data_IF_537227284541
#
_entry.id   IF_537227284541
#
_cell.length_a   1.000
_cell.length_b   1.000
_cell.length_c   1.000
_cell.angle_alpha   90.00
_cell.angle_beta   90.00
_cell.angle_gamma   90.00
#
_symmetry.space_group_name_H-M   'P 1'
#
loop_
_entity.id
_entity.type
_entity.pdbx_description
1 polymer ?
#
# COMPACT_ATOMS: atom_id res chain seq x y z
N UNK A 1 23.77 1.99 27.48
CA UNK A 1 23.66 3.06 25.87
C UNK A 1 25.40 2.67 25.50
N UNK A 2 25.33 2.20 23.87
CA UNK A 2 26.56 2.84 23.39
C UNK A 2 27.42 4.53 23.33
N UNK A 3 28.58 4.56 23.50
CA UNK A 3 28.96 5.47 23.71
C UNK A 3 29.11 6.18 21.77
N UNK A 4 29.06 7.45 21.59
CA UNK A 4 28.86 8.37 20.39
C UNK A 4 29.69 8.53 19.61
N UNK A 5 31.11 7.47 20.04
CA UNK A 5 32.37 7.41 19.24
C UNK A 5 31.95 6.11 18.53
N UNK A 6 31.30 5.37 18.88
CA UNK A 6 30.91 3.53 18.72
C UNK A 6 30.24 3.78 17.45
N UNK A 7 29.32 4.53 17.39
CA UNK A 7 28.02 4.93 16.13
C UNK A 7 28.55 5.85 15.20
N UNK A 8 29.55 6.94 15.64
CA UNK A 8 30.79 7.55 14.41
C UNK A 8 31.43 6.55 13.57
N UNK A 9 31.93 5.37 15.03
CA UNK A 9 32.84 4.02 13.68
C UNK A 9 31.65 3.45 13.17
N UNK A 10 30.66 3.22 13.54
CA UNK A 10 29.51 2.07 12.80
C UNK A 10 29.25 2.79 11.21
N UNK A 11 29.08 4.54 11.68
CA UNK A 11 28.49 5.17 10.50
C UNK A 11 29.55 5.31 9.28
N UNK A 12 30.82 5.69 9.79
CA UNK A 12 32.53 5.37 8.58
C UNK A 12 31.70 4.04 8.16
N UNK A 13 32.01 2.42 8.80
CA UNK A 13 31.68 1.29 8.18
C UNK A 13 30.62 1.30 7.42
N UNK A 14 29.87 1.92 7.57
CA UNK A 14 28.14 1.84 6.77
C UNK A 14 29.07 2.38 5.27
N UNK A 15 29.53 3.74 5.69
CA UNK A 15 30.03 4.51 4.34
C UNK A 15 30.86 3.65 3.33
N UNK A 16 31.82 2.83 4.05
CA UNK A 16 32.85 2.18 2.96
C UNK A 16 32.08 1.21 2.07
N UNK A 17 31.07 0.54 3.07
CA UNK A 17 30.00 -0.49 2.54
C UNK A 17 29.49 0.05 1.23
N UNK A 18 28.80 1.18 1.59
CA UNK A 18 27.92 1.88 0.67
C UNK A 18 28.51 1.88 -0.76
N UNK A 19 30.05 2.84 -0.35
CA UNK A 19 31.17 2.55 -1.94
C UNK A 19 30.96 1.63 -2.61
N UNK A 20 30.97 0.45 -1.97
CA UNK A 20 31.35 -0.84 -2.45
C UNK A 20 30.33 -2.16 -3.20
N UNK A 21 28.72 -1.30 -2.94
CA UNK A 21 27.38 -1.58 -2.94
C UNK A 21 27.09 -1.29 -4.82
N UNK A 22 26.80 -2.53 -5.13
CA UNK A 22 26.16 -3.04 -6.90
C UNK A 22 25.20 -2.91 -6.84
N UNK A 23 24.29 -3.77 -6.07
CA UNK A 23 22.85 -3.53 -6.19
C UNK A 23 21.84 -2.95 -5.60
N UNK A 24 20.63 -2.38 -5.77
CA UNK A 24 19.59 -1.52 -5.04
C UNK A 24 19.29 -2.15 -4.10
N UNK A 25 19.46 -3.12 -3.43
CA UNK A 25 18.63 -4.31 -1.98
C UNK A 25 19.81 -3.91 -1.41
N UNK A 26 21.21 -3.92 -1.26
CA UNK A 26 22.61 -3.48 -0.90
C UNK A 26 22.46 -2.09 -0.11
N UNK A 27 22.12 -1.01 -1.47
CA UNK A 27 22.41 0.95 -0.97
C UNK A 27 21.13 0.93 -0.37
N UNK A 28 20.01 0.36 -0.58
CA UNK A 28 19.06 0.76 0.20
C UNK A 28 19.00 0.19 1.91
N UNK A 29 19.43 -0.73 1.91
CA UNK A 29 19.62 -1.17 3.55
C UNK A 29 20.94 -0.26 4.23
N UNK A 30 21.77 -0.51 3.31
CA UNK A 30 22.81 0.22 4.09
C UNK A 30 22.62 1.88 4.33
N UNK A 31 21.85 2.51 3.46
CA UNK A 31 21.76 4.22 3.40
C UNK A 31 20.74 3.69 4.26
N UNK A 32 19.58 2.96 4.33
CA UNK A 32 18.74 3.14 5.81
C UNK A 32 19.42 2.69 6.91
N UNK A 33 20.40 2.07 7.33
CA UNK A 33 20.45 1.48 8.87
C UNK A 33 22.21 2.88 8.67
N UNK A 34 22.11 3.95 7.92
CA UNK A 34 23.50 5.26 8.28
C UNK A 34 22.24 6.49 8.34
N UNK A 35 21.29 6.13 8.33
CA UNK A 35 20.18 6.83 8.68
C UNK A 35 19.99 6.87 9.91
N UNK A 36 19.26 5.59 10.43
CA UNK A 36 19.73 5.43 11.92
C UNK A 36 20.67 5.59 12.64
N UNK A 37 21.56 5.76 12.02
CA UNK A 37 22.79 6.00 12.90
C UNK A 37 23.48 7.81 13.38
N UNK A 38 22.76 8.19 11.92
CA UNK A 38 23.14 9.77 11.62
C UNK A 38 22.14 9.92 12.71
N UNK A 39 20.63 9.87 12.52
CA UNK A 39 19.48 9.92 13.66
C UNK A 39 19.77 10.05 14.87
N UNK A 40 20.83 9.06 15.55
CA UNK A 40 21.27 8.56 16.68
C UNK A 40 21.94 9.59 17.52
N UNK A 41 23.17 9.96 16.44
CA UNK A 41 24.06 11.34 16.67
C UNK A 41 23.38 12.56 16.46
N UNK A 42 22.15 12.68 16.17
CA UNK A 42 21.92 14.11 16.11
C UNK A 42 21.54 15.12 14.75
N UNK A 43 22.30 14.33 13.72
CA UNK A 43 23.10 14.60 12.41
C UNK A 43 21.38 14.24 11.12
N UNK A 44 20.40 15.50 11.50
CA UNK A 44 19.16 14.99 11.05
C UNK A 44 18.54 15.20 9.58
N UNK A 45 19.98 15.97 9.20
CA UNK A 45 20.04 16.34 7.51
C UNK A 45 20.66 15.29 6.67
N UNK A 46 21.63 15.03 7.14
CA UNK A 46 22.44 13.68 6.83
C UNK A 46 21.24 12.33 6.62
N UNK A 47 20.81 12.01 7.91
CA UNK A 47 19.73 11.21 8.14
C UNK A 47 18.81 11.53 7.09
N UNK A 48 18.06 12.32 6.70
CA UNK A 48 16.94 13.05 6.17
C UNK A 48 17.69 12.00 4.31
N UNK A 49 18.47 13.14 4.17
CA UNK A 49 19.49 12.62 3.05
C UNK A 49 19.34 11.07 2.78
N UNK A 50 19.84 10.56 3.84
CA UNK A 50 19.99 8.60 3.39
C UNK A 50 19.05 7.88 3.66
N UNK A 51 18.13 8.72 4.14
CA UNK A 51 16.40 8.14 4.28
C UNK A 51 15.84 8.15 3.08
N UNK A 52 16.06 9.42 2.16
CA UNK A 52 15.29 9.20 1.47
C UNK A 52 16.15 9.18 0.17
N UNK A 53 17.05 8.81 -0.21
CA UNK A 53 17.99 7.96 -1.35
C UNK A 53 17.31 6.59 -1.00
N UNK A 54 17.74 5.86 0.35
CA UNK A 54 17.55 4.67 0.55
C UNK A 54 15.50 4.23 -0.07
N UNK A 55 14.70 4.98 0.12
CA UNK A 55 12.85 4.77 -0.23
C UNK A 55 12.94 4.53 -1.42
N UNK A 56 14.09 5.83 -2.54
CA UNK A 56 14.30 5.44 -3.99
C UNK A 56 14.63 4.32 -4.34
N UNK A 57 15.67 3.63 -3.55
CA UNK A 57 16.37 2.62 -4.00
C UNK A 57 15.53 1.27 -3.52
N UNK A 58 14.61 1.40 -2.65
CA UNK A 58 13.68 0.78 -1.80
C UNK A 58 12.79 -0.25 -2.74
N UNK A 59 12.18 1.43 -2.96
CA UNK A 59 11.10 1.07 -4.29
C UNK A 59 11.40 0.36 -5.46
N UNK A 60 12.62 1.24 -6.13
CA UNK A 60 13.19 0.36 -7.32
C UNK A 60 13.46 -1.09 -6.90
N UNK A 61 13.67 -1.69 -5.96
CA UNK A 61 13.70 -3.30 -5.72
C UNK A 61 12.20 -3.96 -5.88
N UNK A 62 11.26 -3.23 -5.59
CA UNK A 62 9.74 -3.65 -5.69
C UNK A 62 9.49 -4.16 -4.42
N UNK A 63 9.80 -4.51 -3.75
CA UNK A 63 9.76 -5.41 -2.44
C UNK A 63 9.06 -4.53 -1.23
N UNK A 64 7.86 -5.38 -1.01
CA UNK A 64 6.98 -4.16 -0.22
C UNK A 64 7.97 -4.14 1.50
N UNK A 65 8.41 -5.24 1.89
CA UNK A 65 8.83 -5.17 3.36
C UNK A 65 10.09 -4.23 3.14
N UNK A 66 10.87 -4.19 2.76
CA UNK A 66 12.24 -2.91 2.33
C UNK A 66 11.60 -1.87 2.23
N UNK A 67 10.33 -1.54 1.53
CA UNK A 67 9.66 -0.28 0.89
C UNK A 67 9.12 0.19 2.64
N UNK A 68 8.52 -0.32 2.94
CA UNK A 68 7.73 -0.23 4.51
C UNK A 68 8.83 0.10 5.49
N UNK A 69 9.97 -0.80 5.49
CA UNK A 69 11.05 -0.60 6.52
C UNK A 69 12.19 1.12 6.16
N UNK A 70 11.85 1.45 5.17
CA UNK A 70 12.58 2.30 4.04
C UNK A 70 12.03 3.60 4.80
N UNK A 71 10.44 3.80 4.24
CA UNK A 71 9.63 4.83 4.68
C UNK A 71 9.12 5.02 6.16
N UNK A 72 9.10 3.99 7.07
CA UNK A 72 9.21 3.52 8.53
C UNK A 72 10.35 4.60 9.27
N UNK A 73 11.70 4.55 8.47
CA UNK A 73 13.08 5.02 8.89
C UNK A 73 12.87 6.32 8.68
N UNK A 74 12.29 7.31 7.54
CA UNK A 74 12.62 7.95 6.95
C UNK A 74 11.57 8.85 7.88
N UNK A 75 10.66 8.07 8.34
CA UNK A 75 9.12 8.71 8.79
C UNK A 75 9.64 8.88 10.79
N UNK A 76 10.87 8.32 10.79
CA UNK A 76 11.39 8.35 12.24
C UNK A 76 11.82 9.91 12.12
N UNK A 77 13.04 10.23 11.25
CA UNK A 77 14.13 10.95 10.93
C UNK A 77 13.00 12.16 10.88
N UNK A 78 12.07 12.18 9.95
CA UNK A 78 11.20 13.42 9.89
C UNK A 78 10.06 13.79 11.39
N UNK A 79 9.98 12.77 11.97
CA UNK A 79 9.10 12.81 13.37
C UNK A 79 10.29 13.98 14.34
N UNK A 80 11.34 13.27 14.64
CA UNK A 80 12.30 13.57 15.16
C UNK A 80 12.83 15.59 14.51
N UNK A 81 12.79 15.22 13.23
CA UNK A 81 12.40 16.94 12.69
C UNK A 81 11.37 18.03 13.02
N UNK A 82 10.38 17.25 13.07
CA UNK A 82 9.31 17.78 13.43
C UNK A 82 7.83 17.97 12.02
N UNK A 83 9.03 17.25 11.46
CA UNK A 83 7.81 17.21 10.12
C UNK A 83 6.83 16.19 10.12
N UNK A 84 6.06 16.26 11.05
CA UNK A 84 4.94 15.46 11.35
C UNK A 84 4.09 14.96 10.00
N UNK A 85 3.45 16.05 9.11
CA UNK A 85 2.75 15.49 8.08
C UNK A 85 3.48 14.61 7.15
N UNK A 86 4.49 14.64 6.70
CA UNK A 86 5.16 13.77 5.56
C UNK A 86 5.48 12.80 6.62
N UNK A 87 6.09 12.46 8.37
CA UNK A 87 6.03 11.37 9.27
C UNK A 87 4.77 10.47 9.03
N UNK A 88 3.33 10.91 9.43
CA UNK A 88 2.56 10.72 9.50
C UNK A 88 2.30 9.76 8.24
N UNK A 89 2.12 10.50 7.14
CA UNK A 89 1.90 9.95 5.71
C UNK A 89 2.84 8.64 5.67
N UNK A 90 4.06 8.73 5.87
CA UNK A 90 5.30 8.10 5.61
C UNK A 90 4.60 6.51 5.80
N UNK A 91 4.54 6.86 7.73
CA UNK A 91 3.57 5.66 8.86
C UNK A 91 2.29 4.85 7.85
N UNK A 92 1.75 5.97 7.27
CA UNK A 92 0.72 5.32 7.26
C UNK A 92 0.65 3.88 6.06
N UNK A 93 1.39 5.04 4.98
CA UNK A 93 1.97 4.67 3.49
C UNK A 93 2.65 2.60 3.58
N UNK A 94 3.61 2.74 4.78
CA UNK A 94 4.31 1.58 5.48
C UNK A 94 3.54 0.83 5.77
N UNK A 95 2.57 1.45 6.37
CA UNK A 95 1.46 -0.06 7.00
C UNK A 95 0.36 -0.92 6.05
N UNK A 96 1.24 -1.57 5.32
CA UNK A 96 0.45 -2.50 4.76
C UNK A 96 0.11 -3.42 5.16
N UNK A 97 -1.06 -4.10 4.93
CA UNK A 97 -2.05 -5.10 5.52
C UNK A 97 -1.48 -6.55 4.94
N UNK A 98 -0.62 -6.50 3.87
CA UNK A 98 0.17 -7.91 3.70
C UNK A 98 1.60 -7.62 3.85
N UNK A 99 1.78 -7.03 4.77
CA UNK A 99 3.23 -7.12 5.63
C UNK A 99 3.17 -8.02 7.18
N UNK A 100 3.95 -9.13 7.04
CA UNK A 100 4.13 -9.57 8.62
C UNK A 100 3.49 -8.65 9.77
N UNK A 101 2.66 -9.65 10.52
CA UNK A 101 2.25 -8.74 11.90
C UNK A 101 3.20 -8.28 12.59
N UNK A 102 3.63 -9.00 13.00
CA UNK A 102 5.48 -8.55 13.64
C UNK A 102 5.82 -6.91 13.13
N UNK A 103 5.96 -6.77 11.90
CA UNK A 103 6.83 -5.50 11.27
C UNK A 103 5.78 -4.60 11.77
N UNK A 104 3.99 -5.05 10.89
CA UNK A 104 2.49 -4.45 11.18
C UNK A 104 2.64 -3.34 12.80
N UNK A 105 2.76 -4.49 13.71
CA UNK A 105 2.88 -4.13 15.24
C UNK A 105 3.69 -2.97 15.25
N UNK A 106 5.26 -3.34 14.94
CA UNK A 106 6.16 -2.16 15.03
C UNK A 106 5.84 -0.32 14.64
N UNK A 107 5.54 -0.87 13.12
CA UNK A 107 4.93 0.43 12.41
C UNK A 107 3.39 1.44 13.19
N UNK A 108 2.87 0.43 13.65
CA UNK A 108 1.68 0.78 14.57
C UNK A 108 2.41 1.60 15.80
N UNK A 109 3.03 0.94 16.44
CA UNK A 109 3.88 1.43 18.00
C UNK A 109 4.13 2.87 17.82
N UNK A 110 4.85 3.04 16.46
CA UNK A 110 5.75 4.07 16.03
C UNK A 110 4.71 5.69 15.50
N UNK A 111 3.77 5.02 14.44
CA UNK A 111 2.84 6.00 14.68
C UNK A 111 2.01 6.18 15.60
N UNK A 112 1.82 5.38 16.81
CA UNK A 112 1.21 5.71 17.79
C UNK A 112 2.19 7.04 19.07
N UNK A 113 3.57 6.53 18.69
CA UNK A 113 4.45 7.78 18.99
C UNK A 113 4.28 8.79 18.37
N UNK A 114 4.28 8.78 17.15
CA UNK A 114 3.82 10.14 16.25
C UNK A 114 2.86 10.66 16.56
N UNK A 115 1.85 10.18 16.85
CA UNK A 115 0.39 10.94 17.20
C UNK A 115 0.71 11.42 18.55
N UNK A 116 1.70 10.78 19.68
CA UNK A 116 1.89 11.48 21.18
C UNK A 116 2.76 12.81 20.79
N UNK A 117 3.63 13.08 20.24
CA UNK A 117 4.06 14.12 20.26
C UNK A 117 4.04 15.15 19.75
N UNK A 118 2.48 15.03 18.89
CA UNK A 118 1.56 16.07 18.30
C UNK A 118 0.51 16.16 19.16
N UNK A 119 0.32 15.42 20.18
CA UNK A 119 -0.84 16.21 21.03
C UNK A 119 -2.25 15.29 20.78
N UNK A 120 -1.90 14.18 19.67
CA UNK A 120 -3.35 13.44 19.14
C UNK A 120 -3.24 12.16 20.24
N UNK A 121 -3.45 12.27 20.78
CA UNK A 121 -3.60 11.46 22.31
C UNK A 121 -4.46 9.73 22.18
N UNK A 122 -5.72 10.72 22.03
CA UNK A 122 -6.87 9.60 21.38
C UNK A 122 -6.31 8.26 20.23
N UNK A 123 -5.80 9.01 19.05
CA UNK A 123 -4.96 8.53 17.70
C UNK A 123 -4.03 7.60 18.00
N UNK A 124 -2.98 7.80 19.14
CA UNK A 124 -2.22 7.39 19.61
C UNK A 124 -2.45 5.98 20.29
N UNK A 125 -3.23 6.35 21.36
CA UNK A 125 -4.59 4.73 21.93
C UNK A 125 -4.74 3.63 21.10
N UNK A 126 -5.23 4.42 19.60
CA UNK A 126 -6.05 3.62 18.76
C UNK A 126 -4.35 2.42 18.24
N UNK A 127 -3.55 2.88 18.00
CA UNK A 127 -2.28 2.82 17.16
C UNK A 127 -1.86 1.52 18.39
N UNK A 128 -1.17 1.90 19.49
CA UNK A 128 -0.88 1.04 20.66
C UNK A 128 -2.08 -0.06 20.46
N UNK A 129 -3.27 -0.18 20.41
CA UNK A 129 -3.90 -0.96 20.83
C UNK A 129 -4.18 -2.08 19.08
N UNK A 130 -4.22 -1.37 18.41
CA UNK A 130 -3.83 -2.24 17.22
C UNK A 130 -2.44 -2.66 16.88
N UNK A 131 -1.20 -1.94 17.45
CA UNK A 131 0.00 -3.18 18.05
C UNK A 131 0.07 -4.45 19.28
N UNK A 132 -1.15 -3.91 19.83
CA UNK A 132 -1.41 -5.00 21.23
C UNK A 132 -2.42 -6.09 20.31
N UNK A 133 -2.99 -5.92 19.43
CA UNK A 133 -3.87 -6.69 18.74
C UNK A 133 -3.20 -8.13 17.85
N UNK A 134 -2.17 -7.02 16.92
CA UNK A 134 -1.25 -8.36 16.02
C UNK A 134 -0.30 -9.03 16.81
N UNK A 135 -0.03 -8.14 18.24
CA UNK A 135 1.15 -9.51 18.69
C UNK A 135 1.42 -9.30 20.23
N UNK A 136 0.13 -8.72 21.03
CA UNK A 136 0.60 -8.62 22.52
C UNK A 136 0.58 -10.03 23.50
N UNK A 137 0.10 -11.21 23.19
CA UNK A 137 0.34 -11.83 23.56
C UNK A 137 1.57 -13.23 23.04
N UNK A 138 2.20 -12.37 22.36
CA UNK A 138 3.58 -12.74 21.80
C UNK A 138 4.57 -12.23 21.91
N UNK A 139 4.57 -10.79 21.68
CA UNK A 139 6.16 -10.72 22.09
C UNK A 139 5.83 -9.45 23.88
N UNK A 140 6.71 -10.25 24.63
CA UNK A 140 6.89 -9.60 25.34
C UNK A 140 6.87 -8.03 26.00
N UNK A 141 8.22 -7.83 24.81
CA UNK A 141 8.98 -6.70 24.92
C UNK A 141 8.18 -5.78 24.11
N UNK A 142 7.61 -5.97 22.84
CA UNK A 142 6.15 -5.18 22.50
C UNK A 142 5.52 -4.79 24.03
N UNK A 143 4.84 -5.50 24.03
CA UNK A 143 4.15 -5.15 25.34
C UNK A 143 4.07 -3.90 26.85
N UNK A 144 5.66 -4.56 26.85
CA UNK A 144 6.47 -3.31 27.73
C UNK A 144 6.59 -2.09 27.22
N UNK A 145 6.99 -1.82 25.84
CA UNK A 145 7.18 -0.74 25.31
C UNK A 145 6.57 0.03 24.81
N UNK A 146 5.12 -0.71 24.55
CA UNK A 146 3.68 -0.09 24.65
C UNK A 146 2.96 0.29 25.69
N UNK A 147 2.83 -0.20 27.11
CA UNK A 147 2.42 0.08 28.47
C UNK A 147 3.52 1.22 28.65
N UNK A 148 4.38 1.28 28.22
CA UNK A 148 5.14 2.82 29.13
C UNK A 148 4.54 3.73 28.09
N UNK A 149 4.49 3.58 26.75
CA UNK A 149 3.55 4.67 25.81
C UNK A 149 2.22 4.96 26.50
N UNK A 150 1.24 3.61 26.80
CA UNK A 150 0.86 4.00 27.78
C UNK A 150 0.50 4.85 28.84
N UNK A 151 1.18 5.07 29.78
CA UNK A 151 1.46 5.48 31.11
C UNK A 151 1.93 6.59 30.81
N UNK A 152 2.97 7.14 29.59
CA UNK A 152 2.79 8.55 29.36
C UNK A 152 1.68 9.02 28.66
N UNK A 153 0.43 8.47 27.75
CA UNK A 153 -0.35 9.34 27.46
C UNK A 153 -1.26 9.34 28.34
N UNK A 154 -1.63 8.34 29.32
CA UNK A 154 -2.75 8.39 30.75
C UNK A 154 -2.14 9.66 31.50
N UNK A 155 -0.68 9.92 31.76
CA UNK A 155 0.18 11.27 32.26
C UNK A 155 -0.53 12.84 31.35
N UNK A 156 -0.32 12.58 30.29
CA UNK A 156 -0.77 14.25 29.59
C UNK A 156 -2.16 13.99 29.00
N UNK A 157 -3.00 13.30 29.22
CA UNK A 157 -4.41 12.81 28.67
C UNK A 157 -4.84 14.40 30.07
N UNK A 158 -4.39 14.09 31.31
CA UNK A 158 -4.83 14.80 32.47
C UNK A 158 -4.37 16.25 32.87
N UNK A 159 -3.15 16.11 31.71
CA UNK A 159 -3.34 17.78 31.63
C UNK A 159 -4.08 18.58 30.48
N UNK A 160 -4.04 17.82 28.92
CA UNK A 160 -4.73 18.26 27.86
C UNK A 160 -6.13 17.83 27.39
N UNK A 161 -6.51 16.73 28.01
CA UNK A 161 -7.32 15.71 27.27
C UNK A 161 -6.88 15.00 26.24
N UNK A 162 -7.85 14.03 25.51
CA UNK A 162 -7.04 13.31 24.67
C UNK A 162 -7.48 13.99 23.19
N UNK A 163 -7.33 15.42 22.45
CA UNK A 163 -7.39 15.50 21.33
C UNK A 163 -8.09 15.13 20.65
N UNK A 164 -7.93 15.76 19.35
CA UNK A 164 -8.62 15.30 17.98
C UNK A 164 -9.66 13.58 17.88
N UNK A 165 -10.46 13.47 17.27
CA UNK A 165 -10.59 12.00 17.11
C UNK A 165 -9.79 11.37 16.33
N UNK A 166 -9.37 10.29 16.01
CA UNK A 166 -8.41 9.48 15.68
C UNK A 166 -8.64 9.63 14.17
N UNK A 167 -7.62 10.04 13.05
CA UNK A 167 -8.10 10.25 11.77
C UNK A 167 -7.63 8.70 11.00
N UNK A 168 -8.43 8.28 10.02
CA UNK A 168 -8.51 7.41 9.00
C UNK A 168 -7.45 7.45 8.61
N UNK A 169 -6.91 6.13 8.10
CA UNK A 169 -6.00 5.75 6.97
C UNK A 169 -6.02 6.95 5.81
N UNK A 170 -7.23 6.84 4.54
CA UNK A 170 -7.44 7.87 3.93
C UNK A 170 -7.13 8.87 4.10
N UNK A 171 -7.42 9.94 5.48
CA UNK A 171 -7.71 11.18 5.56
C UNK A 171 -5.59 11.40 5.62
N UNK A 172 -5.20 10.56 6.58
CA UNK A 172 -3.67 10.37 6.84
C UNK A 172 -2.96 10.85 5.10
N UNK A 173 -3.56 9.97 4.55
CA UNK A 173 -3.11 9.79 2.81
C UNK A 173 -3.39 10.66 1.70
N UNK A 174 -4.67 11.33 2.10
CA UNK A 174 -4.99 12.35 1.37
C UNK A 174 -5.01 13.54 2.49
N UNK A 175 -4.01 14.45 2.18
CA UNK A 175 -3.52 15.67 2.96
C UNK A 175 -4.20 16.81 2.25
N UNK A 176 -5.56 16.67 1.34
CA UNK A 176 -6.25 17.15 0.80
C UNK A 176 -7.59 17.15 0.49
N UNK A 177 -8.54 16.38 1.33
CA UNK A 177 -10.03 15.63 1.45
C UNK A 177 -10.83 16.31 0.15
N UNK A 178 -10.80 16.51 -0.74
CA UNK A 178 -11.89 16.38 -1.73
C UNK A 178 -13.05 17.03 -1.55
N UNK A 179 -13.96 17.81 -2.05
CA UNK A 179 -14.90 17.53 -1.61
C UNK A 179 -15.83 16.71 -2.23
N UNK A 180 -16.76 15.85 -0.89
CA UNK A 180 -17.27 14.88 -0.86
C UNK A 180 -18.92 14.78 -1.78
N UNK A 181 -19.41 13.93 -2.21
CA UNK A 181 -20.65 13.96 -3.16
C UNK A 181 -21.64 14.07 -1.60
N UNK A 182 -22.47 14.98 -2.12
CA UNK A 182 -23.54 15.76 -0.98
C UNK A 182 -24.77 15.86 -1.91
N UNK A 183 -26.09 15.44 -1.12
CA UNK A 183 -27.38 16.25 -1.95
C UNK A 183 -27.74 17.30 -1.09
N UNK A 184 -28.60 18.20 -2.14
CA UNK A 184 -29.32 18.94 -1.58
C UNK A 184 -30.54 18.47 -2.58
N UNK A 185 -31.92 18.53 -1.61
CA UNK A 185 -33.29 17.94 -2.77
C UNK A 185 -33.03 16.66 -3.13
N UNK A 186 -33.56 16.72 -4.51
CA UNK A 186 -33.21 15.38 -5.49
C UNK A 186 -31.74 15.43 -6.24
N UNK A 187 -30.97 17.24 -6.25
CA UNK A 187 -29.78 16.73 -6.84
C UNK A 187 -28.55 16.74 -5.84
N UNK A 188 -27.42 15.86 -6.73
CA UNK A 188 -26.26 16.23 -6.20
C UNK A 188 -25.05 17.35 -6.18
N UNK A 189 -24.77 17.56 -5.28
CA UNK A 189 -23.40 18.62 -5.13
C UNK A 189 -22.05 18.27 -4.52
N UNK A 190 -20.80 18.84 -4.12
CA UNK A 190 -20.01 18.55 -3.21
C UNK A 190 -19.51 19.85 -1.74
N UNK A 191 -19.77 18.88 -0.79
CA UNK A 191 -19.36 19.16 0.42
C UNK A 191 -17.99 19.17 0.58
N UNK A 192 -17.62 20.64 1.37
CA UNK A 192 -16.32 20.12 2.01
C UNK A 192 -16.38 19.87 3.18
N UNK A 193 -15.06 19.57 3.93
CA UNK A 193 -14.85 19.21 5.10
C UNK A 193 -15.69 19.88 6.38
N UNK A 194 -15.99 21.22 6.61
CA UNK A 194 -16.90 21.30 7.55
C UNK A 194 -18.51 20.82 7.01
N UNK A 195 -18.47 20.35 5.83
CA UNK A 195 -20.17 20.02 5.73
C UNK A 195 -20.92 20.69 4.72
N UNK A 196 -20.15 22.00 4.58
CA UNK A 196 -20.55 23.05 3.59
C UNK A 196 -20.70 23.09 2.04
N UNK A 197 -21.78 23.32 1.18
CA UNK A 197 -21.46 23.06 -0.02
C UNK A 197 -20.75 23.36 -0.97
N UNK A 198 -19.56 23.33 -1.29
CA UNK A 198 -18.46 24.31 -2.07
C UNK A 198 -18.80 23.62 -3.62
N UNK A 199 -19.65 22.76 -4.18
CA UNK A 199 -19.96 23.03 -5.45
C UNK A 199 -21.69 22.73 -4.95
N UNK A 200 -22.09 22.80 -5.78
CA UNK A 200 -24.10 23.26 -5.90
C UNK A 200 -24.30 22.43 -6.48
N UNK A 201 -25.61 21.78 -5.56
CA UNK A 201 -26.48 20.49 -6.13
C UNK A 201 -27.26 21.04 -7.43
N UNK A 202 -26.82 20.38 -8.22
CA UNK A 202 -27.03 20.67 -10.05
C UNK A 202 -27.14 19.37 -10.70
N UNK A 203 -26.36 18.22 -10.15
CA UNK A 203 -26.02 16.68 -10.53
C UNK A 203 -27.06 15.59 -10.56
N UNK A 204 -27.72 14.98 -11.49
CA UNK A 204 -28.50 14.38 -11.26
C UNK A 204 -27.82 12.79 -10.71
N UNK A 205 -26.35 12.49 -10.98
CA UNK A 205 -25.61 11.76 -9.73
C UNK A 205 -24.09 12.01 -9.64
N UNK A 206 -23.44 12.26 -8.72
CA UNK A 206 -22.05 12.43 -8.89
C UNK A 206 -21.38 10.96 -8.08
N UNK A 207 -20.22 10.59 -8.63
CA UNK A 207 -19.16 10.02 -8.18
C UNK A 207 -18.51 10.83 -7.26
N UNK A 208 -17.97 10.26 -6.22
CA UNK A 208 -16.71 10.47 -5.82
C UNK A 208 -15.41 11.06 -6.39
N UNK A 209 -15.15 11.92 -5.65
CA UNK A 209 -13.26 12.50 -6.37
C UNK A 209 -12.09 11.73 -6.31
N UNK A 210 -11.34 11.00 -7.04
CA UNK A 210 -10.63 10.49 -7.34
C UNK A 210 -9.62 10.65 -8.37
N UNK A 211 -8.48 11.05 -8.21
CA UNK A 211 -7.34 11.97 -8.49
C UNK A 211 -7.67 13.38 -8.72
N UNK A 212 -8.39 13.97 -7.95
CA UNK A 212 -8.84 15.17 -8.13
C UNK A 212 -9.58 15.61 -8.79
N UNK A 213 -10.46 14.67 -9.50
CA UNK A 213 -11.44 14.70 -10.74
C UNK A 213 -12.37 13.62 -10.20
N UNK A 214 -13.99 14.21 -11.00
CA UNK A 214 -15.07 14.03 -10.67
C UNK A 214 -15.86 13.73 -11.66
N UNK A 215 -16.84 12.38 -11.72
CA UNK A 215 -17.78 12.10 -12.95
C UNK A 215 -19.09 12.80 -12.43
N UNK A 216 -19.66 13.14 -13.04
CA UNK A 216 -20.70 13.80 -13.00
C UNK A 216 -22.33 13.89 -13.56
N UNK A 217 -23.21 13.66 -13.47
CA UNK A 217 -24.45 12.82 -14.65
C UNK A 217 -25.33 14.96 -14.17
N UNK A 218 -25.46 15.43 -15.44
CA UNK A 218 -26.55 16.29 -15.28
C UNK A 218 -28.53 15.95 -15.96
N UNK A 219 -29.10 16.65 -15.22
CA UNK A 219 -30.61 16.04 -15.38
C UNK A 219 -30.96 15.57 -16.88
N UNK A 220 -29.89 16.91 -17.98
CA UNK A 220 -30.58 16.71 -19.16
C UNK A 220 -29.94 15.52 -20.22
N UNK A 221 -29.11 14.96 -19.93
CA UNK A 221 -27.81 13.93 -20.38
C UNK A 221 -28.15 12.39 -19.56
N UNK A 222 -27.89 11.32 -20.41
CA UNK A 222 -27.59 10.22 -19.77
C UNK A 222 -26.01 10.12 -20.06
N UNK A 223 -25.37 11.23 -20.49
CA UNK A 223 -23.57 10.95 -20.45
C UNK A 223 -23.20 11.69 -19.27
N UNK A 224 -21.90 11.38 -19.07
CA UNK A 224 -21.20 11.82 -17.84
C UNK A 224 -19.95 12.54 -18.18
N UNK A 225 -20.03 13.87 -17.33
CA UNK A 225 -19.02 14.85 -17.57
C UNK A 225 -17.96 14.48 -16.62
N UNK A 226 -16.79 15.15 -16.75
CA UNK A 226 -15.79 15.24 -15.89
C UNK A 226 -15.92 16.63 -14.91
N UNK A 227 -15.83 16.96 -13.73
CA UNK A 227 -15.73 18.57 -13.09
C UNK A 227 -13.87 18.16 -12.50
N UNK A 228 -13.14 19.42 -12.07
CA UNK A 228 -12.62 19.23 -10.81
C UNK A 228 -12.70 19.85 -9.64
N UNK A 229 -11.95 19.96 -9.26
CA UNK A 229 -12.55 20.14 -7.40
C UNK A 229 -13.41 21.36 -7.17
N UNK A 230 -13.35 22.19 -8.29
CA UNK A 230 -13.87 23.88 -8.25
C UNK A 230 -14.63 23.37 -8.74
N UNK A 231 -15.35 22.53 -9.71
CA UNK A 231 -16.69 21.89 -10.57
C UNK A 231 -16.59 22.67 -11.56
N UNK A 232 -14.90 23.00 -12.29
CA UNK A 232 -15.19 23.26 -13.84
C UNK A 232 -15.25 22.40 -14.21
N UNK A 233 -16.29 21.96 -15.67
CA UNK A 233 -16.50 20.88 -16.68
C UNK A 233 -14.89 20.83 -17.22
N UNK A 234 -14.48 19.68 -16.86
CA UNK A 234 -12.92 19.68 -17.46
C UNK A 234 -13.79 18.45 -18.61
N UNK A 235 -14.53 17.99 -18.97
CA UNK A 235 -14.18 16.98 -19.98
C UNK A 235 -16.04 16.81 -20.07
N UNK A 236 -16.85 17.46 -20.96
CA UNK A 236 -18.30 17.60 -21.60
C UNK A 236 -18.42 16.45 -21.40
N UNK A 237 -19.95 15.93 -21.77
CA UNK A 237 -20.81 14.84 -21.85
C UNK A 237 -20.51 14.11 -22.72
N UNK A 238 -19.91 13.44 -22.43
CA UNK A 238 -19.19 12.47 -23.73
C UNK A 238 -19.15 10.57 -23.71
N UNK A 239 -19.40 10.24 -22.43
CA UNK A 239 -19.84 8.96 -22.27
C UNK A 239 -21.14 8.21 -21.86
N UNK A 240 -21.54 6.98 -21.91
CA UNK A 240 -22.70 6.97 -20.82
C UNK A 240 -22.47 5.97 -19.62
N UNK A 241 -21.35 4.92 -19.91
CA UNK A 241 -21.02 4.68 -18.99
C UNK A 241 -19.36 5.00 -18.58
N UNK A 242 -19.14 5.11 -17.42
CA UNK A 242 -17.51 5.15 -16.56
C UNK A 242 -17.53 5.01 -15.48
N UNK A 243 -16.09 4.46 -15.21
CA UNK A 243 -15.47 4.32 -14.08
C UNK A 243 -14.69 5.47 -13.34
N UNK A 244 -14.71 5.32 -12.20
CA UNK A 244 -13.61 6.31 -11.40
C UNK A 244 -12.47 6.57 -11.66
N UNK A 245 -11.86 7.69 -11.60
CA UNK A 245 -10.29 7.80 -11.98
C UNK A 245 -9.44 7.28 -11.30
N UNK A 246 -7.92 6.18 -11.41
CA UNK A 246 -7.45 5.89 -10.48
C UNK A 246 -5.63 5.70 -11.61
N UNK A 247 -5.07 6.19 -10.83
CA UNK A 247 -3.62 6.68 -11.34
C UNK A 247 -3.78 7.75 -12.63
N UNK A 248 -4.54 8.30 -12.46
CA UNK A 248 -4.50 9.74 -13.62
C UNK A 248 -5.36 8.68 -14.82
N UNK A 249 -6.02 7.62 -14.73
CA UNK A 249 -6.68 6.83 -15.77
C UNK A 249 -8.72 6.72 -15.80
N UNK A 250 -9.46 6.85 -16.18
CA UNK A 250 -10.38 6.20 -16.08
C UNK A 250 -11.11 5.39 -17.45
N UNK A 251 -11.94 4.36 -17.22
CA UNK A 251 -11.97 3.36 -17.98
C UNK A 251 -13.65 3.89 -17.89
N UNK A 252 -14.12 3.52 -19.63
CA UNK A 252 -15.01 4.35 -20.11
C UNK A 252 -15.56 3.41 -21.30
N UNK A 253 -16.76 3.39 -21.58
CA UNK A 253 -17.42 2.64 -22.47
C UNK A 253 -18.49 3.17 -23.02
N UNK A 254 -19.03 3.22 -24.60
CA UNK A 254 -20.56 3.56 -25.02
C UNK A 254 -21.37 2.64 -24.77
N UNK A 255 -21.18 1.39 -23.97
CA UNK A 255 -22.51 1.06 -23.02
C UNK A 255 -22.76 -0.42 -24.41
N UNK A 256 -23.70 -1.25 -24.17
CA UNK A 256 -23.97 -2.40 -24.90
C UNK A 256 -23.02 -3.36 -24.92
N UNK A 257 -22.66 -3.91 -26.21
CA UNK A 257 -21.73 -4.85 -26.19
C UNK A 257 -20.26 -4.09 -26.50
N UNK A 258 -19.86 -2.60 -26.49
CA UNK A 258 -19.06 -1.93 -26.39
C UNK A 258 -17.71 -2.55 -25.06
N UNK A 259 -16.70 -2.77 -25.58
CA UNK A 259 -15.62 -2.69 -24.47
C UNK A 259 -14.97 -1.53 -24.21
N UNK A 260 -14.60 -1.49 -23.02
CA UNK A 260 -13.88 -0.78 -22.34
C UNK A 260 -12.68 -0.52 -22.77
N UNK A 261 -12.56 1.07 -22.74
CA UNK A 261 -10.97 1.79 -23.07
C UNK A 261 -10.72 2.41 -22.26
N UNK A 262 -9.55 3.01 -21.80
CA UNK A 262 -8.79 3.79 -20.65
C UNK A 262 -8.91 5.33 -21.49
N UNK A 263 -8.90 6.42 -20.85
CA UNK A 263 -8.61 7.82 -21.06
C UNK A 263 -8.16 8.69 -20.25
N UNK A 264 -7.49 9.78 -20.63
CA UNK A 264 -6.74 10.26 -19.54
C UNK A 264 -7.40 11.78 -18.90
N UNK A 265 -7.07 12.83 -18.33
CA UNK A 265 -8.29 13.97 -18.15
C UNK A 265 -8.51 14.42 -18.65
N UNK A 266 -7.81 14.66 -19.93
CA UNK A 266 -7.77 15.38 -21.28
C UNK A 266 -9.34 14.70 -21.89
N UNK A 267 -9.58 13.30 -21.93
CA UNK A 267 -10.59 12.78 -22.87
C UNK A 267 -9.75 12.25 -23.96
N UNK A 268 -8.49 12.56 -24.00
CA UNK A 268 -7.85 11.29 -25.07
C UNK A 268 -7.45 9.79 -24.64
N UNK A 269 -7.98 9.00 -25.27
CA UNK A 269 -7.86 7.41 -25.30
C UNK A 269 -6.18 7.19 -25.20
N UNK A 270 -6.08 6.21 -24.32
CA UNK A 270 -4.63 6.21 -24.10
C UNK A 270 -4.59 4.54 -24.15
N UNK A 271 -5.39 3.88 -23.44
CA UNK A 271 -5.49 2.50 -23.79
C UNK A 271 -6.68 2.01 -24.88
N UNK A 272 -6.62 2.04 -26.06
CA UNK A 272 -7.67 1.59 -26.94
C UNK A 272 -7.99 0.19 -27.27
N UNK A 273 -7.88 -0.39 -26.50
CA UNK A 273 -8.04 -1.86 -26.25
C UNK A 273 -9.71 -2.02 -25.77
N UNK A 274 -10.81 -2.15 -26.75
CA UNK A 274 -11.96 -2.54 -25.97
C UNK A 274 -11.81 -4.01 -25.59
N UNK A 275 -11.85 -3.50 -23.93
CA UNK A 275 -11.98 -5.03 -23.00
C UNK A 275 -13.37 -5.38 -22.37
N UNK A 276 -14.04 -6.59 -22.82
CA UNK A 276 -15.09 -6.92 -22.03
C UNK A 276 -15.30 -6.75 -20.58
N UNK A 277 -14.25 -6.61 -19.85
CA UNK A 277 -14.20 -6.18 -18.34
C UNK A 277 -12.66 -5.83 -17.98
N UNK A 278 -12.73 -4.96 -17.03
CA UNK A 278 -12.05 -4.21 -16.75
C UNK A 278 -11.42 -4.26 -14.83
N UNK A 279 -10.69 -3.82 -14.78
CA UNK A 279 -10.39 -3.29 -12.85
C UNK A 279 -9.59 -2.26 -13.03
N UNK A 280 -9.98 -1.06 -11.97
CA UNK A 280 -9.31 0.19 -11.86
C UNK A 280 -7.70 0.28 -11.65
N UNK A 281 -7.17 0.61 -12.14
CA UNK A 281 -5.22 0.95 -12.28
C UNK A 281 -4.78 0.94 -11.09
N UNK A 282 -3.70 0.30 -10.62
CA UNK A 282 -3.44 0.31 -8.89
C UNK A 282 -1.76 0.26 -9.48
N UNK A 283 -1.48 0.99 -9.06
CA UNK A 283 0.52 1.22 -9.27
C UNK A 283 0.56 0.84 -10.28
N UNK A 284 -0.05 1.51 -11.68
CA UNK A 284 0.54 1.37 -13.21
C UNK A 284 -0.05 0.62 -13.70
N UNK A 285 -0.63 -0.55 -12.90
CA UNK A 285 -1.40 -1.75 -14.18
C UNK A 285 -2.68 -1.80 -13.58
N UNK A 286 -3.49 -2.58 -14.54
CA UNK A 286 -4.92 -2.66 -14.47
C UNK A 286 -5.34 -3.83 -15.19
N UNK A 287 -6.28 -4.46 -14.22
CA UNK A 287 -6.64 -6.22 -14.64
C UNK A 287 -7.92 -5.84 -15.66
N UNK A 288 -7.15 -7.04 -17.36
CA UNK A 288 -7.98 -5.97 -18.22
C UNK A 288 -8.57 -8.35 -18.60
N UNK A 289 -10.27 -8.09 -19.29
CA UNK A 289 -10.84 -9.45 -19.98
C UNK A 289 -10.63 -8.68 -21.39
N UNK A 290 -10.48 -9.80 -22.17
CA UNK A 290 -11.30 -9.83 -23.77
C UNK A 290 -11.34 -11.65 -23.63
N UNK A 291 -10.38 -12.36 -24.15
CA UNK A 291 -10.83 -13.95 -24.06
C UNK A 291 -10.39 -14.56 -22.74
N UNK A 292 -9.70 -14.30 -22.03
CA UNK A 292 -9.18 -14.79 -20.70
C UNK A 292 -9.02 -13.46 -20.05
N UNK A 293 -8.33 -13.55 -18.91
CA UNK A 293 -8.21 -12.45 -17.57
C UNK A 293 -6.46 -12.25 -18.15
N UNK A 294 -5.62 -11.07 -18.22
CA UNK A 294 -4.62 -10.24 -18.54
C UNK A 294 -4.68 -8.93 -17.59
N UNK A 295 -3.81 -8.26 -18.39
CA UNK A 295 -3.57 -7.17 -17.14
C UNK A 295 -2.53 -6.38 -18.82
N UNK A 296 -2.96 -5.01 -18.33
CA UNK A 296 -2.70 -3.75 -18.88
C UNK A 296 -1.59 -2.71 -18.50
N UNK A 297 -0.64 -2.04 -18.88
CA UNK A 297 0.23 -0.70 -18.04
C UNK A 297 -0.76 0.23 -18.90
N UNK A 298 -0.19 1.51 -18.17
CA UNK A 298 -1.08 2.83 -18.06
C UNK A 298 -0.44 3.58 -19.74
N UNK A 299 0.41 2.53 -20.42
CA UNK A 299 0.53 2.84 -22.06
C UNK A 299 -0.09 1.96 -22.96
N UNK A 300 -1.30 1.04 -22.36
CA UNK A 300 -2.09 0.06 -22.94
C UNK A 300 -0.91 -0.95 -23.23
N UNK A 301 0.00 -1.06 -23.13
CA UNK A 301 0.98 -2.76 -23.40
C UNK A 301 0.28 -3.76 -22.43
N UNK A 302 0.44 -4.45 -23.06
CA UNK A 302 -0.24 -6.10 -22.58
C UNK A 302 0.70 -6.43 -21.83
N UNK A 303 0.60 -6.49 -20.42
CA UNK A 303 2.30 -6.85 -19.41
C UNK A 303 1.78 -8.08 -18.91
N UNK A 304 0.44 -9.37 -19.11
CA UNK A 304 -0.12 -10.26 -18.64
C UNK A 304 -0.77 -10.12 -19.98
N UNK A 305 -0.71 -11.62 -20.60
CA UNK A 305 -1.24 -12.00 -21.55
C UNK A 305 -2.67 -12.51 -21.65
N UNK A 306 -3.79 -12.16 -21.99
CA UNK A 306 -5.42 -12.11 -21.93
C UNK A 306 -5.88 -13.38 -22.13
N UNK A 307 -5.56 -14.66 -21.44
CA UNK A 307 -5.67 -15.75 -21.81
C UNK A 307 -5.53 -16.77 -20.36
N UNK A 308 -5.74 -16.42 -19.22
CA UNK A 308 -5.91 -16.69 -18.04
C UNK A 308 -7.80 -16.72 -16.99
N UNK A 309 -8.03 -17.78 -16.51
CA UNK A 309 -9.27 -18.38 -16.32
C UNK A 309 -9.68 -17.73 -15.38
N UNK A 310 -8.63 -17.31 -14.63
CA UNK A 310 -8.96 -16.61 -13.16
C UNK A 310 -7.44 -15.40 -12.98
N UNK A 311 -7.71 -14.30 -12.30
CA UNK A 311 -7.36 -13.40 -11.75
C UNK A 311 -7.10 -12.80 -10.47
N UNK A 312 -7.26 -13.85 -9.09
CA UNK A 312 -7.86 -13.67 -8.41
C UNK A 312 -6.94 -14.05 -7.02
N UNK A 313 -6.18 -13.05 -6.31
CA UNK A 313 -4.69 -13.82 -5.81
C UNK A 313 -5.83 -13.63 -4.05
N UNK A 314 -5.33 -14.86 -3.38
CA UNK A 314 -5.54 -15.04 -2.21
C UNK A 314 -3.94 -14.82 -1.32
N UNK A 315 -4.67 -14.22 -0.19
CA UNK A 315 -3.13 -13.88 0.58
C UNK A 315 -2.60 -15.32 1.26
N UNK A 316 -1.77 -15.39 2.54
CA UNK A 316 -1.80 -16.41 3.10
C UNK A 316 -3.07 -16.55 4.33
N UNK A 317 -3.57 -15.32 4.78
CA UNK A 317 -4.41 -15.38 6.21
C UNK A 317 -5.76 -15.23 5.37
N UNK A 318 -6.00 -15.59 4.21
CA UNK A 318 -7.41 -15.68 3.74
C UNK A 318 -7.85 -14.48 3.08
N UNK A 319 -7.08 -13.57 3.13
CA UNK A 319 -8.01 -12.42 2.39
C UNK A 319 -7.60 -12.56 1.34
N UNK A 320 -8.43 -12.12 0.17
CA UNK A 320 -8.29 -11.73 -1.34
C UNK A 320 -8.19 -10.51 -1.80
N UNK A 321 -7.09 -10.44 -3.08
CA UNK A 321 -6.93 -9.00 -3.57
C UNK A 321 -7.63 -9.45 -5.10
N UNK A 322 -8.18 -8.19 -5.31
CA UNK A 322 -8.54 -8.81 -7.01
C UNK A 322 -7.71 -7.84 -8.08
N UNK A 323 -7.00 -8.45 -8.23
CA UNK A 323 -5.48 -8.19 -8.92
C UNK A 323 -4.00 -8.65 -8.45
N UNK A 324 -3.25 -7.55 -8.58
CA UNK A 324 -2.37 -7.11 -8.06
C UNK A 324 -2.25 -7.31 -7.02
N UNK A 325 -1.94 -7.94 -5.62
CA UNK A 325 -0.66 -7.41 -4.49
C UNK A 325 -0.59 -5.70 -4.11
N UNK A 326 -0.09 -5.13 -3.04
CA UNK A 326 0.35 -4.15 -3.27
C UNK A 326 2.04 -4.14 -3.32
N UNK A 327 2.43 -5.15 -3.52
CA UNK A 327 4.22 -5.87 -3.86
C UNK A 327 3.79 -5.88 -5.18
N UNK A 328 2.51 -6.15 -6.34
CA UNK A 328 2.50 -6.32 -7.56
C UNK A 328 2.91 -7.32 -7.66
N UNK A 329 1.71 -8.72 -6.66
CA UNK A 329 2.25 -10.12 -7.39
C UNK A 329 0.77 -10.65 -7.76
N UNK A 330 0.27 -11.58 -8.40
CA UNK A 330 -0.87 -12.02 -8.93
C UNK A 330 -0.57 -13.48 -9.19
N UNK A 331 -1.66 -13.91 -8.19
CA UNK A 331 -1.99 -15.55 -8.95
C UNK A 331 -3.12 -15.39 -9.81
N UNK A 332 -2.49 -16.26 -10.99
CA UNK A 332 -2.78 -16.65 -11.94
C UNK A 332 -3.55 -18.29 -12.24
N UNK A 333 -4.78 -18.61 -12.90
CA UNK A 333 -5.61 -19.72 -12.81
C UNK A 333 -5.35 -19.70 -14.79
N UNK A 334 -4.79 -21.29 -15.06
CA UNK A 334 -4.95 -21.81 -16.23
C UNK A 334 -5.59 -23.17 -15.62
N UNK A 335 -6.92 -23.54 -16.33
CA UNK A 335 -6.92 -24.73 -16.00
C UNK A 335 -7.30 -25.18 -15.00
N UNK A 336 -7.34 -24.49 -13.93
CA UNK A 336 -7.51 -24.93 -12.04
C UNK A 336 -6.03 -25.19 -11.76
N UNK A 337 -4.73 -25.08 -12.53
CA UNK A 337 -3.59 -24.63 -12.09
C UNK A 337 -3.29 -23.18 -11.94
N UNK A 338 -2.66 -22.87 -10.82
CA UNK A 338 -2.32 -21.78 -10.20
C UNK A 338 -0.56 -21.47 -10.28
N UNK A 339 -0.61 -20.39 -10.51
CA UNK A 339 1.08 -19.96 -10.68
C UNK A 339 0.75 -18.07 -10.35
N UNK A 340 2.37 -17.32 -10.05
CA UNK A 340 2.56 -16.32 -9.78
C UNK A 340 2.98 -15.91 -10.88
N UNK A 341 2.58 -14.42 -11.30
CA UNK A 341 3.57 -13.58 -12.02
C UNK A 341 2.93 -12.08 -11.53
N UNK A 342 4.73 -11.40 -11.44
CA UNK A 342 4.32 -9.75 -11.08
C UNK A 342 3.52 -8.52 -12.31
N UNK A 343 3.65 -7.74 -12.06
CA UNK A 343 2.90 -6.45 -12.30
C UNK A 343 4.06 -6.63 -14.27
N UNK A 344 5.02 -6.81 -14.38
CA UNK A 344 6.16 -6.87 -15.66
C UNK A 344 5.62 -7.84 -16.44
N UNK A 345 4.67 -8.71 -15.73
CA UNK A 345 4.71 -10.25 -16.67
C UNK A 345 5.73 -11.17 -16.47
N UNK A 346 6.06 -11.32 -15.63
CA UNK A 346 7.58 -12.28 -15.05
C UNK A 346 6.53 -13.31 -14.63
N UNK A 347 6.55 -14.32 -15.24
CA UNK A 347 6.29 -15.84 -14.33
C UNK A 347 7.06 -16.15 -13.27
N UNK A 348 6.47 -15.53 -11.86
CA UNK A 348 7.68 -16.46 -10.93
C UNK A 348 7.68 -17.45 -10.80
N UNK A 349 6.24 -17.99 -10.66
CA UNK A 349 5.72 -19.47 -10.09
C UNK A 349 4.97 -19.83 -11.67
N UNK A 350 5.38 -21.04 -12.17
CA UNK A 350 4.07 -21.27 -13.42
C UNK A 350 2.83 -22.19 -13.29
N UNK A 351 2.20 -21.97 -13.38
CA UNK A 351 0.45 -22.55 -13.45
C UNK A 351 0.67 -23.99 -13.36
N UNK A 352 1.14 -24.31 -12.63
CA UNK A 352 1.21 -26.05 -11.73
C UNK A 352 0.93 -26.27 -10.47
N UNK A 353 0.44 -25.48 -9.86
CA UNK A 353 -0.03 -25.85 -8.71
C UNK A 353 -1.48 -26.08 -8.41
N UNK A 354 -2.26 -26.95 -7.74
CA UNK A 354 -3.46 -26.83 -7.48
C UNK A 354 -3.94 -25.74 -6.96
N UNK A 355 -2.82 -25.74 -5.40
CA UNK A 355 -3.15 -24.45 -4.62
C UNK A 355 -1.92 -23.91 -4.70
N UNK A 356 -2.62 -22.51 -4.52
CA UNK A 356 -1.43 -21.50 -4.40
C UNK A 356 -1.51 -20.16 -3.63
N UNK A 357 -0.94 -19.66 -2.63
CA UNK A 357 -1.51 -18.35 -2.05
C UNK A 357 0.08 -17.68 -1.66
N UNK A 358 -0.35 -16.34 -1.66
CA UNK A 358 0.82 -15.76 -1.77
C UNK A 358 1.01 -15.30 0.38
N UNK A 359 2.21 -15.60 0.67
CA UNK A 359 2.79 -14.78 1.85
C UNK A 359 3.93 -14.24 2.13
N UNK A 360 4.01 -12.96 2.98
CA UNK A 360 4.96 -11.84 2.86
C UNK A 360 6.33 -12.29 2.59
N UNK A 361 6.90 -13.60 2.48
CA UNK A 361 8.01 -13.97 2.53
C UNK A 361 8.14 -15.30 1.51
N UNK A 362 7.26 -16.03 0.86
CA UNK A 362 7.29 -16.88 0.33
C UNK A 362 5.71 -17.53 -0.22
N UNK A 363 5.99 -18.29 -1.35
CA UNK A 363 4.56 -19.02 -1.97
C UNK A 363 4.34 -20.17 -1.28
N UNK A 364 3.02 -20.03 -0.53
CA UNK A 364 2.74 -21.73 -0.36
C UNK A 364 1.91 -21.80 -1.19
N UNK A 365 1.81 -23.14 -0.97
CA UNK A 365 1.69 -24.16 -2.28
C UNK A 365 1.44 -26.00 -1.99
N UNK A 366 -0.12 -25.79 -2.18
CA UNK A 366 -0.70 -27.16 -2.15
C UNK A 366 -0.65 -28.36 -3.21
N UNK A 367 -0.30 -29.65 -2.72
CA UNK A 367 -0.38 -30.56 -3.80
C UNK A 367 -1.37 -31.16 -4.14
N UNK A 368 -2.89 -30.73 -3.97
CA UNK A 368 -4.12 -30.82 -4.50
C UNK A 368 -4.71 -32.48 -3.61
N UNK A 369 -3.30 -32.77 -2.53
CA UNK A 369 -4.11 -33.99 -1.69
C UNK A 369 -4.49 -33.72 -0.11
N UNK A 370 -4.12 -32.04 0.04
CA UNK A 370 -4.53 -31.77 1.19
C UNK A 370 -2.91 -31.32 2.19
N UNK A 371 -2.02 -31.70 1.11
CA UNK A 371 -0.59 -31.41 2.04
C UNK A 371 -0.01 -29.90 1.18
N UNK A 372 0.46 -29.06 2.40
CA UNK A 372 1.39 -27.59 2.18
C UNK A 372 3.07 -27.97 2.14
N UNK A 373 3.32 -26.87 1.51
CA UNK A 373 4.69 -26.55 1.22
C UNK A 373 4.99 -25.17 1.26
N UNK A 374 6.51 -24.81 1.11
CA UNK A 374 6.63 -23.54 0.69
C UNK A 374 7.48 -23.61 -0.93
N UNK A 375 7.43 -22.08 -1.63
CA UNK A 375 8.54 -22.04 -2.64
C UNK A 375 9.30 -20.32 -2.14
N UNK A 376 10.39 -20.29 -2.54
CA UNK A 376 11.05 -18.48 -2.18
C UNK A 376 10.21 -17.95 -3.04
N UNK A 377 10.69 -16.64 -2.92
CA UNK A 377 10.40 -15.30 -3.59
C UNK A 377 10.79 -15.61 -4.83
N UNK A 378 11.43 -16.31 -5.32
CA UNK A 378 11.98 -16.50 -6.75
C UNK A 378 11.02 -17.76 -7.78
N UNK A 379 10.60 -18.25 -6.22
CA UNK A 379 9.53 -19.88 -7.14
C UNK A 379 10.23 -21.30 -6.47
N UNK A 380 11.59 -21.13 -6.30
CA UNK A 380 12.64 -22.03 -6.21
C UNK A 380 12.03 -22.86 -4.63
N UNK A 381 12.08 -24.00 -4.50
CA UNK A 381 11.39 -25.16 -3.13
C UNK A 381 12.29 -24.51 -2.33
N UNK A 382 11.46 -24.33 -0.96
CA UNK A 382 11.83 -23.56 0.04
C UNK A 382 11.25 -24.90 1.38
N UNK A 383 10.57 -25.22 1.11
CA UNK A 383 9.81 -26.21 1.76
C UNK A 383 8.95 -27.13 1.40
N UNK A 384 8.95 -28.87 1.39
CA UNK A 384 8.18 -30.16 0.75
C UNK A 384 7.07 -29.92 0.96
N UNK A 385 6.00 -30.60 0.24
CA UNK A 385 4.80 -30.20 0.64
C UNK A 385 4.19 -31.71 1.42
N UNK A 386 4.63 -31.25 3.30
CA UNK A 386 4.36 -32.12 4.22
C UNK A 386 3.38 -32.09 4.98
N UNK A 387 2.96 -30.83 5.20
CA UNK A 387 2.21 -30.18 6.25
C UNK A 387 0.51 -30.62 5.80
N UNK A 388 -0.10 -30.21 6.72
CA UNK A 388 -1.52 -30.48 6.96
C UNK A 388 -1.97 -29.57 6.65
N UNK A 389 -1.31 -28.55 7.10
CA UNK A 389 -2.31 -27.12 6.65
C UNK A 389 -0.85 -25.92 6.32
N UNK A 390 -1.95 -24.79 6.24
CA UNK A 390 -0.84 -23.41 6.09
C UNK A 390 -0.20 -23.08 7.37
N UNK A 391 -0.73 -23.03 8.09
CA UNK A 391 -0.41 -22.45 9.38
C UNK A 391 1.13 -23.49 9.68
N UNK A 392 0.75 -24.52 9.66
CA UNK A 392 2.05 -25.40 9.72
C UNK A 392 3.38 -24.97 9.12
N UNK A 393 2.82 -24.62 7.87
CA UNK A 393 4.09 -23.81 7.00
C UNK A 393 4.54 -22.66 7.73
N UNK A 394 3.31 -21.62 7.62
CA UNK A 394 4.05 -20.21 8.08
C UNK A 394 5.26 -20.28 9.07
N UNK A 395 4.88 -21.52 10.91
CA UNK A 395 5.09 -21.52 11.57
C UNK A 395 7.13 -22.12 11.11
N UNK A 396 6.88 -23.08 10.37
CA UNK A 396 8.30 -23.34 9.94
C UNK A 396 9.01 -22.33 9.14
N UNK A 397 8.13 -21.27 8.04
CA UNK A 397 8.78 -20.02 7.72
C UNK A 397 9.19 -19.29 8.99
N UNK A 398 8.56 -18.86 9.66
CA UNK A 398 9.30 -18.24 10.73
C UNK A 398 10.42 -18.43 11.85
N UNK A 399 10.25 -19.88 11.74
CA UNK A 399 11.09 -20.46 12.61
C UNK A 399 12.60 -20.35 11.45
N UNK A 400 12.53 -20.41 10.44
CA UNK A 400 13.76 -20.36 9.74
C UNK A 400 13.82 -18.84 9.23
N UNK A 401 13.39 -17.93 9.70
CA UNK A 401 13.28 -16.51 9.43
C UNK A 401 13.50 -15.91 11.21
N UNK A 402 14.47 -16.65 12.02
CA UNK A 402 14.66 -16.28 13.01
C UNK A 402 16.04 -15.02 12.86
N UNK A 403 15.61 -13.65 12.83
CA UNK A 403 16.55 -12.75 13.06
C UNK A 403 16.87 -11.21 12.29
N UNK A 404 15.42 -10.92 12.24
CA UNK A 404 15.47 -10.33 11.58
C UNK A 404 13.98 -9.17 11.87
N UNK A 405 13.96 -8.73 13.15
CA UNK A 405 13.47 -7.55 13.21
C UNK A 405 14.32 -6.70 12.62
N UNK A 406 13.38 -5.69 12.26
CA UNK A 406 14.27 -4.56 11.65
C UNK A 406 14.94 -3.55 12.69
N UNK A 407 15.51 -2.74 13.23
CA UNK A 407 15.84 -1.70 13.85
C UNK A 407 15.01 -0.78 13.64
N UNK A 408 14.65 0.11 14.18
CA UNK A 408 13.87 1.23 13.16
C UNK A 408 14.36 2.69 13.99
#
# INVERSE_FOLDING_TARGET
MAEPDEFRTIRRRLTEKLGAAVDNKSRARLLSLRAVVSRILGELDDALADGRLALTYAEATGELRRTAVAQARLAHVLRWRGEFVEADRLFAEANSTELPERLRAVLHEHAGRSCYDQGRLMEACHHFERALDLRGTEDPELQARIRLSLDAVAERVAETGFGPYPRTREEVLESDRPPAPARDGDLWGFAGPDGDMVIAAEYAEAQPFRDGLAWVRRPETERWSLVDRTGATVLEPSYPVVRSFSDGLAWVSDGGDAGWVAIDATGEVVVPHGFADVRPFRRGVAVVRRDGWGAVDRNGRIVVPTRHHGFVTVLADGRYVDGFTEEGLAVVDVAGRRGVVNRAGKVLVPPTHPALVIHPVAFLVGDGTGRWGALDRRGEPLIEPVHRDRDEVVAEIERLLVDTSPVL
#
